data_IF_432834449476
#
_entry.id   IF_432834449476
#
_cell.length_a   1.000
_cell.length_b   1.000
_cell.length_c   1.000
_cell.angle_alpha   90.00
_cell.angle_beta   90.00
_cell.angle_gamma   90.00
#
_symmetry.space_group_name_H-M   'P 1'
#
loop_
_entity.id
_entity.type
_entity.pdbx_description
1 polymer ?
#
# COMPACT_ATOMS: atom_id res chain seq x y z
N UNK A 1 135.09 35.31 35.53
CA UNK A 1 136.61 34.61 34.88
C UNK A 1 137.45 35.56 33.93
N UNK A 2 138.54 36.29 35.00
CA UNK A 2 139.57 36.32 34.42
C UNK A 2 140.56 34.98 33.93
N UNK A 3 141.49 34.63 32.86
CA UNK A 3 143.04 35.48 33.45
C UNK A 3 143.85 35.35 32.05
N UNK A 4 144.59 36.70 32.57
CA UNK A 4 146.50 36.69 32.47
C UNK A 4 146.77 37.05 30.80
N UNK A 5 147.66 37.74 30.21
CA UNK A 5 148.98 38.33 30.32
C UNK A 5 149.80 37.53 30.26
N UNK A 6 150.73 38.21 29.35
CA UNK A 6 152.62 38.47 29.19
C UNK A 6 153.03 39.56 28.19
N UNK A 7 153.60 40.35 28.14
CA UNK A 7 155.07 40.50 28.13
C UNK A 7 155.93 39.92 26.79
N UNK A 8 157.18 40.21 26.43
CA UNK A 8 157.66 41.56 26.42
C UNK A 8 158.89 41.47 25.23
N UNK A 9 159.30 42.59 24.89
CA UNK A 9 160.77 43.19 25.15
C UNK A 9 161.27 43.57 23.79
N UNK A 10 162.55 44.62 24.08
CA UNK A 10 162.67 45.77 23.07
C UNK A 10 163.95 45.68 22.13
N UNK A 11 164.52 46.46 21.21
CA UNK A 11 166.06 47.17 21.10
C UNK A 11 166.02 48.89 20.98
N UNK A 12 166.82 49.60 21.57
CA UNK A 12 168.33 49.42 21.89
C UNK A 12 169.22 50.50 20.81
N UNK A 13 169.20 51.96 21.30
CA UNK A 13 170.65 52.85 20.62
C UNK A 13 171.06 52.78 19.40
N UNK A 14 170.99 54.25 19.35
CA UNK A 14 172.25 54.86 18.92
C UNK A 14 172.12 56.16 18.79
N UNK A 15 173.11 57.09 19.74
CA UNK A 15 173.35 58.65 19.51
C UNK A 15 174.49 59.65 18.61
N UNK A 16 174.75 60.66 18.56
CA UNK A 16 173.83 61.74 18.08
C UNK A 16 174.81 62.31 17.21
N UNK A 17 174.31 62.80 15.84
CA UNK A 17 174.97 63.58 15.14
C UNK A 17 174.14 64.45 14.52
N UNK A 18 174.65 65.96 15.12
CA UNK A 18 173.82 67.67 14.93
C UNK A 18 172.97 67.73 13.85
N UNK A 19 171.65 68.19 13.29
CA UNK A 19 171.19 69.13 12.48
C UNK A 19 171.08 70.69 12.45
N UNK A 20 171.37 71.34 11.52
CA UNK A 20 171.32 72.92 11.90
C UNK A 20 170.10 73.62 11.83
N UNK A 21 169.75 74.63 12.66
CA UNK A 21 168.53 75.47 13.06
C UNK A 21 167.71 75.84 12.03
N UNK A 22 167.61 74.81 10.67
CA UNK A 22 166.87 75.31 10.11
C UNK A 22 165.77 74.14 9.65
N UNK A 23 166.20 73.02 9.98
CA UNK A 23 164.86 71.45 9.96
C UNK A 23 163.98 71.38 11.56
N UNK A 24 164.14 72.48 12.51
CA UNK A 24 163.52 72.58 13.50
C UNK A 24 162.04 73.36 13.18
N UNK A 25 162.49 74.87 12.92
CA UNK A 25 161.56 75.50 12.34
C UNK A 25 160.12 74.61 11.19
N UNK A 26 160.75 73.92 10.81
CA UNK A 26 159.84 73.00 9.67
C UNK A 26 159.03 71.95 10.57
N UNK A 27 159.45 71.45 12.10
CA UNK A 27 159.00 70.52 12.26
C UNK A 27 157.73 71.20 13.60
N UNK A 28 157.75 72.51 14.03
CA UNK A 28 157.16 73.35 14.62
C UNK A 28 156.08 73.28 13.89
N UNK A 29 155.94 73.85 12.61
CA UNK A 29 154.73 74.22 11.47
C UNK A 29 154.15 72.65 11.51
N UNK A 30 154.90 71.66 11.42
CA UNK A 30 153.96 70.27 11.22
C UNK A 30 152.95 70.34 12.42
N UNK A 31 154.02 70.13 13.28
CA UNK A 31 153.30 70.17 14.63
C UNK A 31 151.75 70.66 14.65
N UNK A 32 151.97 71.93 14.74
CA UNK A 32 150.76 72.63 14.57
C UNK A 32 149.58 72.62 14.14
N UNK A 33 149.63 72.23 12.29
CA UNK A 33 148.81 72.01 12.14
C UNK A 33 148.32 71.05 12.15
N UNK A 34 149.10 69.45 12.28
CA UNK A 34 148.74 68.64 13.27
C UNK A 34 147.42 68.67 14.49
N UNK A 35 147.82 69.56 15.36
CA UNK A 35 147.00 70.24 16.70
C UNK A 35 145.68 70.67 16.18
N UNK A 36 145.88 71.68 14.84
CA UNK A 36 144.51 72.59 14.41
C UNK A 36 143.73 71.24 14.12
N UNK A 37 144.18 70.31 13.29
CA UNK A 37 143.32 69.35 12.73
C UNK A 37 142.95 68.57 13.73
N UNK A 38 143.37 68.09 14.48
CA UNK A 38 142.97 67.18 15.54
C UNK A 38 142.24 67.96 16.68
N UNK A 39 142.07 69.35 17.07
CA UNK A 39 141.05 70.26 17.68
C UNK A 39 140.15 70.54 16.58
N UNK A 40 140.00 70.48 15.34
CA UNK A 40 138.49 70.38 14.58
C UNK A 40 138.15 68.75 14.32
N UNK A 41 138.78 67.78 14.74
CA UNK A 41 138.14 66.72 14.73
C UNK A 41 137.51 66.54 16.16
N UNK A 42 138.24 66.42 17.35
CA UNK A 42 137.42 67.05 18.30
C UNK A 42 136.45 67.41 18.38
N UNK A 43 135.88 68.66 18.34
CA UNK A 43 134.90 69.74 17.68
C UNK A 43 133.98 69.09 17.02
N UNK A 44 134.65 68.48 15.86
CA UNK A 44 133.54 67.56 14.79
C UNK A 44 132.57 66.50 16.03
N UNK A 45 133.74 65.87 16.25
CA UNK A 45 133.22 64.84 17.34
C UNK A 45 132.20 65.11 18.23
N UNK A 46 132.62 65.98 19.17
CA UNK A 46 131.67 66.52 20.06
C UNK A 46 130.01 67.44 19.79
N UNK A 47 130.37 67.75 18.58
CA UNK A 47 129.07 68.32 17.59
C UNK A 47 128.16 66.55 17.27
N UNK A 48 129.02 66.11 17.06
CA UNK A 48 127.93 64.89 16.32
C UNK A 48 127.63 64.46 18.04
N UNK A 49 128.39 63.85 18.64
CA UNK A 49 128.13 63.52 20.12
C UNK A 49 126.87 63.81 20.60
N UNK A 50 126.82 65.69 21.04
CA UNK A 50 125.59 66.03 21.30
C UNK A 50 124.69 66.20 20.44
N UNK A 51 124.36 65.96 19.41
CA UNK A 51 123.35 65.36 18.18
C UNK A 51 122.98 64.28 18.49
N UNK A 52 123.86 63.25 18.42
CA UNK A 52 123.46 62.02 18.59
C UNK A 52 122.92 61.93 19.82
N UNK A 53 123.47 62.60 21.32
CA UNK A 53 122.34 62.62 22.71
C UNK A 53 121.30 63.46 22.04
N UNK A 54 121.05 64.65 22.11
CA UNK A 54 119.46 65.43 21.73
C UNK A 54 118.86 64.23 20.86
N UNK A 55 119.31 63.39 20.16
CA UNK A 55 118.93 62.54 18.58
C UNK A 55 118.16 60.77 20.08
N UNK A 56 119.10 60.72 20.78
CA UNK A 56 118.66 59.98 21.75
C UNK A 56 117.69 60.07 22.86
N UNK A 57 117.66 61.22 23.14
CA UNK A 57 116.71 61.91 23.99
C UNK A 57 115.37 62.12 23.69
N UNK A 58 115.27 62.87 22.57
CA UNK A 58 114.49 62.90 21.81
C UNK A 58 113.41 61.58 21.32
N UNK A 59 114.45 60.32 20.62
CA UNK A 59 113.92 59.17 20.33
C UNK A 59 113.56 58.55 21.84
N UNK A 60 114.23 58.67 22.79
CA UNK A 60 113.79 58.27 24.51
C UNK A 60 112.12 58.61 24.69
N UNK A 61 112.09 60.00 24.61
CA UNK A 61 110.60 60.84 25.05
C UNK A 61 109.40 60.21 23.88
N UNK A 62 109.80 60.12 22.59
CA UNK A 62 108.87 59.90 21.72
C UNK A 62 108.98 58.20 21.80
N UNK A 63 109.50 57.03 22.40
CA UNK A 63 109.30 55.93 22.49
C UNK A 63 108.51 56.06 24.15
N UNK A 64 109.20 56.62 25.02
CA UNK A 64 107.85 57.12 26.37
C UNK A 64 106.20 57.40 25.98
N UNK A 65 106.62 58.60 25.19
CA UNK A 65 104.90 59.03 24.69
C UNK A 65 104.03 57.67 23.85
N UNK A 66 104.96 56.89 23.12
CA UNK A 66 104.01 55.93 22.11
C UNK A 66 103.94 55.09 23.25
N UNK A 67 104.74 54.59 24.28
CA UNK A 67 104.02 54.00 25.15
C UNK A 67 102.87 54.00 26.38
N UNK A 68 103.20 55.46 26.43
CA UNK A 68 101.56 56.09 27.00
C UNK A 68 100.30 55.83 26.27
N UNK A 69 100.74 56.47 25.02
CA UNK A 69 99.56 56.30 23.86
C UNK A 69 99.01 54.56 24.37
N UNK A 70 100.08 53.87 24.02
CA UNK A 70 99.76 52.44 23.98
C UNK A 70 98.83 52.11 25.27
N UNK A 71 99.38 52.64 26.25
CA UNK A 71 98.81 51.89 27.56
C UNK A 71 97.62 52.99 27.67
N UNK A 72 96.91 53.90 26.82
CA UNK A 72 95.92 54.63 27.40
C UNK A 72 95.12 53.85 26.43
N UNK A 73 95.07 53.02 24.88
CA UNK A 73 94.43 52.35 24.01
C UNK A 73 94.39 51.23 25.17
N UNK A 74 95.21 50.94 25.31
CA UNK A 74 94.67 49.09 26.19
C UNK A 74 93.67 49.39 27.24
N UNK A 75 94.20 50.47 28.09
CA UNK A 75 92.78 50.67 28.97
C UNK A 75 91.38 51.13 28.04
N UNK A 76 91.36 51.82 27.27
CA UNK A 76 90.42 52.72 26.46
C UNK A 76 89.55 51.09 26.36
N UNK A 77 90.40 50.21 25.48
CA UNK A 77 90.03 48.52 24.80
C UNK A 77 89.45 47.70 25.94
N UNK A 78 89.93 47.78 27.16
CA UNK A 78 89.64 47.31 28.40
C UNK A 78 88.01 48.30 28.83
N UNK A 79 88.35 49.43 28.69
CA UNK A 79 86.74 49.58 29.38
C UNK A 79 85.24 49.61 28.07
N UNK A 80 85.94 48.91 26.67
CA UNK A 80 84.99 48.82 26.44
C UNK A 80 84.62 47.46 25.99
N UNK A 81 85.12 46.10 26.39
CA UNK A 81 84.94 44.93 26.54
C UNK A 81 84.27 45.01 27.99
N UNK A 82 84.65 45.78 29.08
CA UNK A 82 83.97 45.66 30.11
C UNK A 82 82.27 46.12 29.71
N UNK A 83 82.36 47.19 29.05
CA UNK A 83 81.06 47.78 28.53
C UNK A 83 80.16 46.52 28.06
N UNK A 84 80.79 46.23 26.99
CA UNK A 84 80.38 44.88 26.10
C UNK A 84 79.77 43.66 26.60
N UNK A 85 80.92 43.20 27.95
CA UNK A 85 80.47 42.20 28.88
C UNK A 85 79.34 42.64 29.76
N UNK A 86 78.88 43.96 30.05
CA UNK A 86 78.03 44.26 31.13
C UNK A 86 76.70 44.09 30.09
N UNK A 87 76.96 44.76 28.91
CA UNK A 87 75.78 44.49 28.02
C UNK A 87 74.98 43.28 27.42
N UNK A 88 76.15 42.82 27.38
CA UNK A 88 76.00 40.81 26.92
C UNK A 88 74.88 40.06 28.28
N UNK A 89 75.35 40.62 29.10
CA UNK A 89 74.91 40.08 30.67
C UNK A 89 73.39 40.85 30.64
N UNK A 90 73.42 41.81 30.58
CA UNK A 90 71.88 42.58 30.38
C UNK A 90 70.77 41.99 29.25
N UNK A 91 71.29 41.45 28.59
CA UNK A 91 70.70 41.00 27.16
C UNK A 91 70.05 39.92 27.48
N UNK A 92 71.24 39.04 27.74
CA UNK A 92 70.96 37.70 28.44
C UNK A 92 70.25 37.64 28.99
N UNK A 93 69.97 38.29 30.57
CA UNK A 93 68.80 38.57 31.34
C UNK A 93 67.65 38.37 30.78
N UNK A 94 67.93 39.50 29.68
CA UNK A 94 66.37 39.99 29.17
C UNK A 94 66.27 39.07 28.55
N UNK A 95 66.28 38.34 27.93
CA UNK A 95 66.44 36.89 26.60
C UNK A 95 65.33 36.12 27.96
N UNK A 96 66.24 35.78 28.83
CA UNK A 96 65.85 34.42 30.01
C UNK A 96 64.44 35.26 30.83
N UNK A 97 64.39 36.67 30.85
CA UNK A 97 62.68 37.30 31.57
C UNK A 97 61.80 37.15 30.56
N UNK A 98 61.91 37.29 28.98
CA UNK A 98 61.23 37.56 28.04
C UNK A 98 60.74 35.87 28.06
N UNK A 99 61.43 34.95 27.63
CA UNK A 99 61.58 33.17 28.01
C UNK A 99 60.59 32.79 28.79
N UNK A 100 60.92 33.22 30.08
CA UNK A 100 59.79 32.75 31.69
C UNK A 100 58.79 33.57 31.08
N UNK A 101 58.50 34.96 30.65
CA UNK A 101 57.15 35.40 30.64
C UNK A 101 56.52 34.44 29.68
N UNK A 102 56.84 34.30 28.54
CA UNK A 102 56.48 33.65 27.39
C UNK A 102 56.15 32.38 27.55
N UNK A 103 56.68 31.59 28.48
CA UNK A 103 56.38 30.37 29.26
C UNK A 103 55.27 30.60 30.39
N UNK A 104 55.33 31.58 30.78
CA UNK A 104 54.39 31.82 31.90
C UNK A 104 53.02 32.28 31.23
N UNK A 105 52.89 33.02 29.77
CA UNK A 105 51.83 32.66 29.11
C UNK A 105 51.10 32.01 28.33
N UNK A 106 52.11 30.91 27.76
CA UNK A 106 51.58 29.74 27.44
C UNK A 106 51.10 28.43 28.34
N UNK A 107 51.92 28.50 29.23
CA UNK A 107 51.16 28.20 30.55
C UNK A 107 49.77 28.33 30.82
N UNK A 108 49.60 29.69 30.87
CA UNK A 108 48.21 30.50 31.65
C UNK A 108 47.33 30.12 30.14
N UNK A 109 47.49 30.17 28.93
CA UNK A 109 46.77 29.81 27.85
C UNK A 109 46.23 28.54 27.85
N UNK A 110 47.37 27.16 27.90
CA UNK A 110 47.05 26.21 27.90
C UNK A 110 46.13 25.41 29.06
N UNK A 111 46.76 26.09 29.94
CA UNK A 111 45.34 26.03 31.64
C UNK A 111 44.00 26.60 31.27
N UNK A 112 43.89 27.23 30.60
CA UNK A 112 42.52 28.19 29.98
C UNK A 112 42.15 27.02 29.18
N UNK A 113 42.63 26.53 28.09
CA UNK A 113 42.45 25.99 27.03
C UNK A 113 41.62 24.60 27.44
N UNK A 114 42.45 23.90 28.45
CA UNK A 114 42.08 22.63 29.44
C UNK A 114 40.72 22.93 29.94
N UNK A 115 40.96 24.08 30.92
CA UNK A 115 39.45 23.83 31.31
C UNK A 115 38.24 24.25 30.45
N UNK A 116 38.39 24.98 29.28
CA UNK A 116 37.02 25.25 28.25
C UNK A 116 36.84 24.10 28.07
N UNK A 117 38.17 23.07 27.67
CA UNK A 117 37.95 21.85 26.80
C UNK A 117 37.13 21.00 27.62
N UNK A 118 37.01 20.72 29.05
CA UNK A 118 36.57 19.94 30.26
C UNK A 118 35.21 20.88 30.20
N UNK A 119 34.97 21.69 29.97
CA UNK A 119 33.11 22.84 30.24
C UNK A 119 32.57 22.28 29.03
N UNK A 120 33.72 21.61 27.56
CA UNK A 120 32.51 22.00 26.68
C UNK A 120 33.00 20.71 26.39
N UNK A 121 33.04 19.08 27.21
CA UNK A 121 33.05 17.83 27.02
C UNK A 121 31.91 17.74 28.49
N UNK A 122 31.90 18.59 29.75
CA UNK A 122 31.02 18.33 30.41
C UNK A 122 29.56 18.68 30.00
N UNK A 123 29.24 19.82 29.06
CA UNK A 123 28.72 20.57 28.64
C UNK A 123 27.78 20.07 27.47
N UNK A 124 28.64 18.88 26.98
CA UNK A 124 28.32 18.01 25.60
C UNK A 124 27.53 16.64 26.17
N UNK A 125 28.20 16.16 27.43
CA UNK A 125 27.42 14.94 28.14
C UNK A 125 26.76 14.74 28.70
N UNK A 126 25.99 15.94 29.38
CA UNK A 126 24.74 16.67 30.03
C UNK A 126 23.71 16.45 28.83
N UNK A 127 24.20 17.40 27.45
CA UNK A 127 23.42 17.26 26.51
C UNK A 127 22.60 16.13 25.85
N UNK A 128 23.98 15.46 25.86
CA UNK A 128 23.82 13.75 25.21
C UNK A 128 22.72 13.30 26.13
N UNK A 129 23.28 13.47 27.31
CA UNK A 129 21.90 12.41 28.12
C UNK A 129 20.28 12.97 28.51
N UNK A 130 20.57 14.10 28.72
CA UNK A 130 19.04 15.15 27.93
C UNK A 130 18.60 14.24 27.02
N UNK A 131 19.25 14.73 25.78
CA UNK A 131 18.62 13.90 24.62
C UNK A 131 18.09 12.16 24.75
N UNK A 132 18.62 11.54 25.35
CA UNK A 132 18.61 10.08 25.38
C UNK A 132 17.37 10.17 26.75
N UNK A 133 17.38 10.95 27.49
CA UNK A 133 15.94 10.74 28.14
C UNK A 133 14.67 11.16 27.76
N UNK A 134 14.93 12.06 26.90
CA UNK A 134 14.27 12.80 26.20
C UNK A 134 13.50 11.74 25.05
N UNK A 135 14.46 10.79 24.32
CA UNK A 135 14.42 9.95 23.26
C UNK A 135 13.62 8.75 24.02
N UNK A 136 14.01 8.33 25.55
CA UNK A 136 13.06 7.41 26.08
C UNK A 136 11.77 7.72 26.59
N UNK A 137 11.64 9.05 26.89
CA UNK A 137 10.05 9.70 27.29
C UNK A 137 9.21 9.99 25.71
N UNK A 138 9.67 10.39 24.68
CA UNK A 138 9.23 9.80 23.59
C UNK A 138 8.52 8.03 23.17
N UNK A 139 9.57 7.75 23.60
CA UNK A 139 9.28 6.09 23.26
C UNK A 139 8.13 5.64 23.92
N UNK A 140 7.96 6.14 25.42
CA UNK A 140 7.17 5.72 26.19
C UNK A 140 5.64 6.20 25.84
N UNK A 141 5.42 7.70 25.53
CA UNK A 141 4.35 8.34 24.81
C UNK A 141 4.13 7.80 23.99
N UNK A 142 4.91 7.29 22.80
CA UNK A 142 4.68 6.42 21.86
C UNK A 142 3.82 4.94 22.17
N UNK A 143 4.20 4.25 22.92
CA UNK A 143 3.81 3.29 23.45
C UNK A 143 2.42 3.37 23.87
N UNK A 144 2.41 4.84 25.26
CA UNK A 144 1.07 4.68 25.77
C UNK A 144 -0.27 5.12 24.25
N UNK A 145 0.22 6.00 24.00
CA UNK A 145 -0.46 6.21 22.62
C UNK A 145 -1.06 4.74 21.71
N UNK A 146 -0.08 4.13 21.51
CA UNK A 146 -0.64 2.70 20.54
C UNK A 146 -1.22 1.68 21.46
N UNK A 147 -0.99 1.94 22.86
CA UNK A 147 -2.25 1.34 23.38
C UNK A 147 -3.07 1.26 23.80
N UNK A 148 -3.39 3.18 23.96
CA UNK A 148 -4.99 3.56 23.86
C UNK A 148 -5.21 3.28 22.51
N UNK A 149 -4.62 3.07 21.25
CA UNK A 149 -5.47 3.00 20.09
C UNK A 149 -5.56 1.70 20.28
N UNK A 150 -5.00 0.91 20.23
CA UNK A 150 -5.32 -0.58 20.56
C UNK A 150 -6.63 -0.84 21.86
N UNK A 151 -6.82 -0.20 22.74
CA UNK A 151 -8.10 -0.36 23.62
C UNK A 151 -9.15 -0.26 22.86
N UNK A 152 -8.90 0.86 21.93
CA UNK A 152 -10.25 1.41 21.20
C UNK A 152 -10.74 0.49 19.93
N UNK A 153 -9.47 -0.23 19.31
CA UNK A 153 -9.91 -0.95 18.16
C UNK A 153 -10.46 -2.09 19.11
N UNK A 154 -10.29 -2.65 20.38
CA UNK A 154 -11.02 -3.70 20.88
C UNK A 154 -12.07 -3.82 21.34
N UNK A 155 -12.26 -2.01 21.84
CA UNK A 155 -13.88 -1.64 22.43
C UNK A 155 -14.82 -1.79 21.32
N UNK A 156 -14.28 -0.84 19.82
CA UNK A 156 -14.95 -0.99 18.61
C UNK A 156 -15.10 -2.74 18.07
N UNK A 157 -14.38 -3.47 17.93
CA UNK A 157 -14.49 -4.63 17.99
C UNK A 157 -15.64 -5.78 18.91
N UNK A 158 -15.53 -5.20 19.89
CA UNK A 158 -16.38 -6.22 20.84
C UNK A 158 -17.74 -5.49 20.86
N UNK A 159 -18.12 -3.86 20.61
CA UNK A 159 -19.47 -3.02 19.75
C UNK A 159 -19.95 -3.74 18.80
N UNK A 160 -19.07 -3.83 17.75
CA UNK A 160 -19.68 -4.56 16.51
C UNK A 160 -19.89 -5.41 16.54
N UNK A 161 -19.53 -6.91 17.35
CA UNK A 161 -19.80 -8.00 17.85
C UNK A 161 -21.00 -8.09 18.38
N UNK A 162 -21.20 -7.14 19.26
CA UNK A 162 -22.33 -7.12 20.20
C UNK A 162 -23.61 -6.54 19.18
N UNK A 163 -23.28 -5.92 18.24
CA UNK A 163 -24.26 -5.05 17.56
C UNK A 163 -24.89 -6.22 16.26
N UNK A 164 -23.77 -7.17 15.78
CA UNK A 164 -23.97 -8.50 15.07
C UNK A 164 -25.09 -9.62 15.53
N UNK A 165 -24.80 -9.53 16.98
CA UNK A 165 -24.97 -10.74 17.50
C UNK A 165 -26.92 -10.04 17.94
N UNK A 166 -27.15 -9.00 18.40
CA UNK A 166 -28.37 -8.76 17.84
C UNK A 166 -29.02 -8.35 16.94
N UNK A 167 -28.58 -8.39 15.86
CA UNK A 167 -28.96 -8.36 14.97
C UNK A 167 -28.95 -9.90 14.28
N UNK A 168 -28.59 -10.69 14.19
CA UNK A 168 -28.88 -12.11 13.92
C UNK A 168 -30.11 -12.98 15.34
N UNK A 169 -30.26 -11.74 16.13
CA UNK A 169 -31.42 -12.07 17.37
C UNK A 169 -32.29 -12.09 16.77
N UNK A 170 -32.60 -10.62 15.97
CA UNK A 170 -33.81 -10.14 15.66
C UNK A 170 -34.49 -10.53 14.55
N UNK A 171 -33.01 -11.00 13.99
CA UNK A 171 -33.77 -11.93 12.43
C UNK A 171 -34.14 -13.47 12.80
N UNK A 172 -33.50 -14.10 13.89
CA UNK A 172 -33.68 -15.29 13.99
C UNK A 172 -35.23 -15.06 14.80
N UNK A 173 -35.37 -14.06 15.70
CA UNK A 173 -36.95 -13.89 15.91
C UNK A 173 -38.12 -13.82 15.16
N UNK A 174 -37.56 -12.56 13.64
CA UNK A 174 -38.14 -12.79 12.68
C UNK A 174 -38.50 -13.52 11.87
N UNK A 175 -37.87 -14.66 12.09
CA UNK A 175 -37.85 -15.69 11.30
C UNK A 175 -38.63 -17.11 11.76
N UNK A 176 -38.66 -17.23 13.14
CA UNK A 176 -39.94 -17.69 13.86
C UNK A 176 -41.08 -17.53 14.06
N UNK A 177 -41.05 -16.08 14.35
CA UNK A 177 -42.50 -15.25 13.68
C UNK A 177 -43.31 -15.52 12.62
N UNK A 178 -42.27 -15.55 11.48
CA UNK A 178 -42.99 -15.98 10.27
C UNK A 178 -43.28 -17.03 10.14
N UNK A 179 -42.31 -18.28 10.07
CA UNK A 179 -42.49 -19.89 10.42
C UNK A 179 -43.61 -19.89 11.17
N UNK A 180 -44.16 -19.27 12.08
CA UNK A 180 -45.69 -19.72 13.35
C UNK A 180 -46.45 -19.16 12.62
N UNK A 181 -46.85 -17.89 11.80
CA UNK A 181 -47.41 -17.41 11.39
C UNK A 181 -48.08 -18.08 10.27
N UNK A 182 -46.72 -18.81 9.19
CA UNK A 182 -46.88 -19.32 7.56
C UNK A 182 -47.97 -20.97 8.65
N UNK A 183 -47.66 -21.79 9.51
CA UNK A 183 -48.18 -22.73 10.11
C UNK A 183 -49.35 -22.77 11.01
N UNK A 184 -49.48 -21.59 11.50
CA UNK A 184 -50.93 -21.20 12.02
C UNK A 184 -52.21 -21.04 10.77
N UNK A 185 -51.73 -20.46 9.67
CA UNK A 185 -52.62 -20.42 8.19
C UNK A 185 -52.66 -21.71 7.58
N UNK A 186 -51.83 -22.26 7.75
CA UNK A 186 -52.03 -23.83 7.32
C UNK A 186 -52.54 -24.73 7.75
N UNK A 187 -52.62 -24.29 9.44
CA UNK A 187 -53.80 -25.31 9.83
C UNK A 187 -55.21 -24.98 10.64
N UNK A 188 -55.24 -23.35 10.09
CA UNK A 188 -56.76 -22.49 9.46
C UNK A 188 -57.42 -23.35 8.16
N UNK A 189 -56.05 -23.66 7.18
CA UNK A 189 -56.77 -24.07 5.84
C UNK A 189 -57.46 -25.52 6.06
N UNK A 190 -55.96 -26.16 6.86
CA UNK A 190 -56.75 -27.83 7.09
C UNK A 190 -57.80 -27.53 7.66
N UNK A 191 -57.95 -27.34 8.82
CA UNK A 191 -59.41 -26.99 9.52
C UNK A 191 -60.65 -26.92 8.73
N UNK A 192 -60.31 -25.45 7.85
CA UNK A 192 -61.58 -25.10 7.21
C UNK A 192 -61.98 -25.96 5.87
N UNK A 193 -60.85 -26.77 5.57
CA UNK A 193 -61.02 -27.89 4.53
C UNK A 193 -61.93 -29.06 4.76
N UNK A 194 -61.71 -29.18 6.34
CA UNK A 194 -62.45 -30.97 7.02
C UNK A 194 -63.32 -30.19 7.07
N UNK A 195 -63.99 -28.73 7.73
CA UNK A 195 -65.04 -28.29 7.78
C UNK A 195 -66.07 -28.87 6.41
N UNK A 196 -65.34 -28.00 5.49
CA UNK A 196 -66.31 -28.16 4.32
C UNK A 196 -66.95 -29.46 4.00
N UNK A 197 -65.55 -30.60 3.94
CA UNK A 197 -65.76 -31.97 3.86
C UNK A 197 -66.55 -32.67 5.03
N UNK A 198 -66.90 -31.96 5.89
CA UNK A 198 -67.86 -32.52 7.35
C UNK A 198 -69.31 -32.03 6.55
N UNK A 199 -69.45 -30.86 6.18
CA UNK A 199 -70.64 -30.07 5.28
C UNK A 199 -71.27 -30.94 4.56
N UNK A 200 -70.06 -31.29 3.41
CA UNK A 200 -70.27 -31.78 2.00
C UNK A 200 -71.22 -33.49 2.46
N UNK A 201 -70.29 -33.71 3.27
CA UNK A 201 -70.75 -35.39 3.66
C UNK A 201 -72.46 -35.36 4.28
N UNK A 202 -72.67 -34.54 5.13
CA UNK A 202 -73.62 -34.65 6.29
C UNK A 202 -74.81 -33.73 4.96
N UNK A 203 -74.82 -32.72 3.94
CA UNK A 203 -76.13 -32.84 3.23
C UNK A 203 -75.98 -33.83 2.09
N UNK A 204 -74.84 -34.69 1.99
CA UNK A 204 -75.16 -35.50 0.59
C UNK A 204 -75.78 -37.05 2.09
N UNK A 205 -75.65 -37.36 3.62
CA UNK A 205 -76.11 -37.87 4.04
C UNK A 205 -77.89 -37.71 4.04
N UNK A 206 -78.31 -36.57 4.20
CA UNK A 206 -79.45 -35.58 4.48
C UNK A 206 -80.29 -35.56 3.15
N UNK A 207 -79.34 -35.47 2.32
CA UNK A 207 -80.61 -36.19 0.54
C UNK A 207 -80.63 -37.29 0.36
N UNK A 208 -79.64 -38.41 1.17
CA UNK A 208 -79.60 -39.67 0.64
C UNK A 208 -80.84 -39.90 2.17
N UNK A 209 -80.89 -39.68 3.15
CA UNK A 209 -82.19 -39.51 4.41
C UNK A 209 -83.57 -39.34 3.67
N UNK A 210 -83.43 -38.15 3.08
CA UNK A 210 -84.60 -37.77 2.19
C UNK A 210 -85.28 -38.55 1.17
N UNK A 211 -84.27 -39.13 0.42
CA UNK A 211 -84.87 -40.52 -0.99
C UNK A 211 -85.25 -41.23 0.06
N UNK A 212 -84.53 -42.02 0.87
CA UNK A 212 -84.96 -43.18 1.48
C UNK A 212 -85.96 -43.08 2.13
N UNK A 213 -86.81 -41.88 2.54
CA UNK A 213 -87.95 -41.91 3.32
C UNK A 213 -89.29 -41.67 2.42
N UNK A 214 -88.51 -40.30 1.06
CA UNK A 214 -89.46 -40.71 -0.46
C UNK A 214 -89.44 -42.22 -1.27
N UNK A 215 -89.09 -43.07 -0.62
CA UNK A 215 -88.50 -44.57 -1.60
C UNK A 215 -89.64 -44.78 -0.78
N UNK A 216 -89.61 -45.08 0.71
CA UNK A 216 -90.63 -46.32 2.43
C UNK A 216 -91.87 -45.35 1.93
N UNK A 217 -91.98 -43.92 1.51
CA UNK A 217 -93.42 -43.61 1.81
C UNK A 217 -94.00 -44.61 0.38
N UNK A 218 -93.40 -44.32 -1.08
CA UNK A 218 -93.98 -44.79 -2.49
C UNK A 218 -94.14 -46.30 -2.18
N UNK A 219 -92.99 -46.86 -1.26
CA UNK A 219 -93.55 -48.43 -1.23
C UNK A 219 -94.55 -48.91 -0.42
N UNK A 220 -94.93 -47.77 1.08
CA UNK A 220 -96.28 -47.89 1.31
C UNK A 220 -97.52 -47.78 1.16
N UNK A 221 -97.33 -46.68 -0.51
CA UNK A 221 -98.49 -46.31 -1.03
C UNK A 221 -98.57 -47.78 -2.15
N UNK A 222 -97.54 -48.61 -2.70
CA UNK A 222 -97.79 -49.29 -3.28
C UNK A 222 -98.19 -50.42 -2.84
N UNK A 223 -98.17 -50.75 -1.85
CA UNK A 223 -98.61 -52.00 -0.79
C UNK A 223 -99.76 -51.64 -0.47
N UNK A 224 -100.24 -50.33 0.10
CA UNK A 224 -101.72 -50.08 0.23
C UNK A 224 -102.51 -50.38 -0.64
N UNK A 225 -101.98 -49.71 -2.39
CA UNK A 225 -102.55 -49.74 -3.46
C UNK A 225 -102.66 -51.67 -3.89
N UNK A 226 -101.70 -52.64 -3.51
CA UNK A 226 -101.95 -53.75 -3.83
C UNK A 226 -102.78 -54.29 -3.27
N UNK A 227 -102.58 -53.95 -1.30
CA UNK A 227 -104.23 -54.60 -1.03
C UNK A 227 -105.61 -53.77 -1.16
N UNK A 228 -105.50 -52.58 -1.79
CA UNK A 228 -106.93 -52.32 -2.10
C UNK A 228 -107.49 -53.04 -3.76
N UNK A 229 -106.29 -53.34 -4.14
CA UNK A 229 -107.05 -54.16 -5.64
C UNK A 229 -106.89 -55.33 -5.40
N UNK A 230 -106.34 -56.31 -4.14
CA UNK A 230 -106.74 -57.49 -3.85
C UNK A 230 -107.53 -57.49 -3.03
N UNK A 231 -108.55 -56.71 -2.60
CA UNK A 231 -109.50 -56.38 -1.51
C UNK A 231 -110.86 -56.00 -2.37
N UNK A 232 -110.48 -55.35 -3.42
CA UNK A 232 -111.46 -55.49 -4.45
C UNK A 232 -111.74 -56.41 -5.56
N UNK A 233 -111.12 -56.69 -5.90
CA UNK A 233 -110.64 -58.33 -6.41
C UNK A 233 -111.71 -59.80 -5.40
N UNK A 234 -111.33 -59.23 -4.16
CA UNK A 234 -112.27 -60.63 -3.12
C UNK A 234 -113.51 -59.88 -2.80
N UNK A 235 -113.73 -58.49 -2.81
CA UNK A 235 -114.92 -58.31 -2.86
C UNK A 235 -116.13 -58.01 -4.58
N UNK A 236 -115.43 -57.71 -5.26
CA UNK A 236 -115.73 -58.28 -6.76
C UNK A 236 -115.96 -59.68 -7.03
N UNK A 237 -115.19 -60.76 -6.39
CA UNK A 237 -115.52 -61.78 -6.16
C UNK A 237 -116.57 -62.56 -5.01
N UNK A 238 -116.97 -61.67 -4.42
CA UNK A 238 -118.02 -61.47 -3.65
C UNK A 238 -119.40 -61.53 -4.40
N UNK A 239 -119.16 -60.34 -4.96
CA UNK A 239 -120.43 -59.73 -5.35
C UNK A 239 -120.96 -60.86 -6.75
N UNK A 240 -119.92 -61.24 -7.26
CA UNK A 240 -119.58 -62.59 -7.95
C UNK A 240 -120.46 -63.55 -7.78
N UNK A 241 -119.67 -64.19 -6.50
CA UNK A 241 -120.48 -65.24 -5.81
C UNK A 241 -122.12 -64.83 -5.89
N UNK A 242 -122.60 -63.86 -5.07
CA UNK A 242 -123.87 -62.96 -4.87
C UNK A 242 -124.70 -63.41 -6.21
N UNK A 243 -123.71 -62.81 -7.46
CA UNK A 243 -124.76 -63.20 -8.50
C UNK A 243 -124.66 -64.19 -9.26
N UNK A 244 -123.81 -65.49 -8.81
CA UNK A 244 -124.17 -66.59 -9.40
C UNK A 244 -124.41 -67.63 -8.46
N UNK A 245 -124.84 -66.51 -7.31
CA UNK A 245 -125.73 -67.46 -5.99
C UNK A 245 -127.33 -67.25 -6.81
N UNK A 246 -127.50 -65.59 -6.78
CA UNK A 246 -128.59 -65.46 -7.67
C UNK A 246 -128.88 -65.87 -9.03
N UNK A 247 -128.05 -65.99 -9.87
CA UNK A 247 -128.26 -66.48 -10.91
C UNK A 247 -128.03 -67.98 -10.91
N UNK A 248 -127.45 -68.89 -10.22
CA UNK A 248 -128.18 -70.14 -10.01
C UNK A 248 -129.37 -70.43 -9.60
N UNK A 249 -130.17 -69.39 -8.30
CA UNK A 249 -131.35 -69.59 -8.08
C UNK A 249 -132.20 -69.24 -9.28
N UNK A 250 -131.98 -68.53 -9.96
CA UNK A 250 -132.39 -68.18 -11.47
C UNK A 250 -132.34 -69.08 -12.79
N UNK A 251 -130.94 -69.83 -12.81
CA UNK A 251 -130.90 -70.89 -13.39
C UNK A 251 -132.01 -72.12 -12.60
N UNK A 252 -131.58 -72.20 -11.68
CA UNK A 252 -133.06 -73.05 -11.36
C UNK A 252 -134.00 -73.35 -11.89
N UNK A 253 -134.66 -71.57 -12.09
CA UNK A 253 -135.43 -71.74 -12.50
C UNK A 253 -135.74 -71.55 -14.03
N UNK A 254 -134.56 -71.37 -14.94
CA UNK A 254 -133.93 -71.36 -16.23
C UNK A 254 -133.91 -72.95 -16.98
N UNK A 255 -133.53 -73.86 -15.85
CA UNK A 255 -133.09 -75.33 -16.19
C UNK A 255 -134.29 -75.95 -16.21
N UNK A 256 -135.24 -75.76 -15.37
CA UNK A 256 -136.48 -75.72 -15.64
C UNK A 256 -137.54 -75.87 -17.33
N UNK A 257 -137.13 -74.27 -17.60
CA UNK A 257 -137.30 -73.63 -19.18
C UNK A 257 -136.02 -74.27 -20.34
N UNK A 258 -135.13 -74.44 -19.85
CA UNK A 258 -133.70 -74.71 -20.61
C UNK A 258 -133.25 -76.88 -21.08
N UNK A 259 -134.00 -77.47 -20.58
CA UNK A 259 -134.14 -78.98 -20.62
C UNK A 259 -134.83 -78.80 -21.86
N UNK A 260 -135.02 -77.91 -22.55
CA UNK A 260 -135.78 -77.85 -24.09
C UNK A 260 -134.58 -77.22 -25.09
N UNK A 261 -133.68 -76.48 -24.77
CA UNK A 261 -132.86 -75.67 -25.35
C UNK A 261 -131.50 -76.34 -25.77
N UNK A 262 -131.32 -77.68 -24.90
CA UNK A 262 -129.67 -78.26 -25.00
C UNK A 262 -129.26 -78.85 -26.09
N UNK A 263 -130.13 -78.50 -27.73
CA UNK A 263 -129.31 -79.10 -28.53
C UNK A 263 -128.57 -78.72 -29.76
N UNK A 264 -128.60 -77.46 -29.49
CA UNK A 264 -128.17 -76.11 -30.55
C UNK A 264 -126.90 -75.43 -29.71
N UNK A 265 -126.30 -75.65 -28.62
CA UNK A 265 -124.96 -75.22 -28.14
C UNK A 265 -123.61 -75.93 -28.13
N UNK A 266 -123.93 -77.16 -28.89
CA UNK A 266 -122.77 -78.03 -29.54
C UNK A 266 -121.84 -77.46 -30.80
N UNK A 267 -122.67 -76.42 -31.56
CA UNK A 267 -121.95 -75.74 -32.90
C UNK A 267 -120.95 -74.82 -32.60
N UNK A 268 -120.81 -73.99 -31.10
CA UNK A 268 -120.48 -72.93 -31.10
C UNK A 268 -118.66 -72.90 -30.65
N UNK A 269 -117.84 -74.11 -30.20
CA UNK A 269 -116.89 -74.13 -29.19
C UNK A 269 -115.61 -74.24 -31.12
N UNK A 270 -116.40 -73.48 -31.82
CA UNK A 270 -114.89 -73.65 -33.00
C UNK A 270 -114.43 -72.43 -33.03
N UNK A 271 -114.81 -71.35 -32.44
CA UNK A 271 -114.39 -70.03 -31.99
C UNK A 271 -113.09 -69.19 -31.38
N UNK A 272 -112.46 -69.99 -31.12
CA UNK A 272 -111.43 -69.80 -29.97
C UNK A 272 -109.78 -69.73 -30.99
N UNK A 273 -109.69 -69.51 -31.64
CA UNK A 273 -108.41 -69.97 -32.31
C UNK A 273 -107.44 -68.50 -32.80
N UNK A 274 -108.74 -67.06 -32.85
CA UNK A 274 -107.90 -66.11 -33.05
C UNK A 274 -107.22 -64.99 -31.97
N UNK A 275 -107.41 -65.36 -30.96
CA UNK A 275 -106.65 -65.13 -29.92
C UNK A 275 -104.91 -64.93 -30.00
N UNK A 276 -104.79 -66.38 -29.88
CA UNK A 276 -103.71 -66.85 -30.31
C UNK A 276 -101.85 -66.42 -30.89
N UNK A 277 -102.89 -65.90 -32.54
CA UNK A 277 -101.97 -65.21 -33.30
C UNK A 277 -101.53 -63.63 -33.39
N UNK A 278 -102.30 -62.95 -32.60
CA UNK A 278 -102.39 -61.49 -32.66
C UNK A 278 -101.36 -61.49 -30.93
N UNK A 279 -101.21 -62.06 -30.09
CA UNK A 279 -100.14 -62.20 -28.98
C UNK A 279 -98.81 -62.75 -29.40
N UNK A 280 -98.45 -63.01 -30.19
CA UNK A 280 -97.82 -63.67 -30.82
C UNK A 280 -96.77 -62.48 -32.21
N UNK A 281 -97.25 -61.63 -32.63
CA UNK A 281 -97.01 -60.02 -33.22
C UNK A 281 -96.80 -59.01 -32.24
N UNK A 282 -97.38 -59.27 -31.29
CA UNK A 282 -97.05 -58.17 -30.63
C UNK A 282 -95.09 -58.33 -29.72
N UNK A 283 -95.06 -59.44 -29.71
CA UNK A 283 -93.76 -60.17 -28.76
C UNK A 283 -92.10 -59.53 -30.52
N UNK A 284 -92.76 -59.52 -31.25
CA UNK A 284 -91.56 -59.56 -32.58
C UNK A 284 -91.33 -57.85 -32.58
N UNK A 285 -92.45 -56.81 -31.97
CA UNK A 285 -92.58 -55.47 -32.21
C UNK A 285 -91.73 -55.01 -30.91
N UNK A 286 -91.80 -55.62 -29.77
CA UNK A 286 -91.32 -55.22 -28.23
C UNK A 286 -89.53 -55.57 -28.79
N UNK A 287 -89.41 -56.64 -29.29
CA UNK A 287 -88.07 -57.29 -29.37
C UNK A 287 -87.12 -56.32 -30.79
N UNK A 288 -87.59 -55.33 -31.50
CA UNK A 288 -87.27 -54.77 -32.19
C UNK A 288 -86.99 -53.27 -31.39
N UNK A 289 -87.92 -52.95 -30.57
CA UNK A 289 -87.88 -51.65 -29.77
C UNK A 289 -86.53 -51.93 -29.17
N UNK A 290 -85.94 -52.89 -28.30
CA UNK A 290 -85.00 -52.95 -27.48
C UNK A 290 -83.92 -52.93 -28.10
N UNK A 291 -83.77 -53.68 -29.80
CA UNK A 291 -82.78 -53.48 -30.75
C UNK A 291 -82.39 -51.70 -30.49
N UNK A 292 -83.16 -51.33 -31.29
CA UNK A 292 -83.38 -50.05 -31.48
C UNK A 292 -82.96 -48.92 -30.23
N UNK A 293 -83.18 -49.16 -29.12
CA UNK A 293 -82.78 -48.56 -28.56
C UNK A 293 -81.19 -48.78 -27.53
N UNK A 294 -80.47 -50.02 -27.77
CA UNK A 294 -79.47 -50.52 -27.48
C UNK A 294 -78.39 -49.49 -28.19
N UNK A 295 -78.74 -49.64 -29.86
CA UNK A 295 -78.11 -48.89 -30.98
C UNK A 295 -77.90 -47.52 -30.76
N UNK A 296 -79.08 -46.81 -30.06
CA UNK A 296 -79.02 -45.65 -29.87
C UNK A 296 -77.46 -45.18 -28.62
N UNK A 297 -78.19 -45.78 -27.33
CA UNK A 297 -77.16 -46.10 -25.90
C UNK A 297 -75.72 -46.10 -26.88
N UNK A 298 -75.53 -47.20 -27.69
CA UNK A 298 -74.03 -47.37 -28.23
C UNK A 298 -73.50 -46.17 -28.72
N UNK A 299 -74.49 -45.27 -29.82
CA UNK A 299 -74.01 -44.19 -30.53
C UNK A 299 -73.70 -43.47 -29.69
N UNK A 300 -74.60 -42.82 -28.50
CA UNK A 300 -73.94 -42.38 -27.69
C UNK A 300 -72.90 -42.28 -27.01
N UNK A 301 -72.81 -43.12 -25.93
CA UNK A 301 -70.98 -43.54 -25.21
C UNK A 301 -70.26 -43.55 -26.71
N UNK A 302 -70.15 -44.28 -27.57
CA UNK A 302 -69.40 -43.78 -28.84
C UNK A 302 -68.70 -42.12 -29.38
N UNK A 303 -69.95 -41.29 -29.22
CA UNK A 303 -69.79 -39.93 -29.21
C UNK A 303 -69.73 -39.23 -28.19
N UNK A 304 -69.79 -39.66 -26.82
CA UNK A 304 -68.78 -38.92 -25.71
C UNK A 304 -67.02 -39.90 -25.84
N UNK A 305 -67.04 -40.81 -25.68
CA UNK A 305 -65.80 -41.62 -26.10
C UNK A 305 -65.01 -40.74 -27.30
N UNK A 306 -65.45 -40.11 -28.40
CA UNK A 306 -64.55 -39.47 -29.19
C UNK A 306 -64.51 -37.99 -29.05
N UNK A 307 -65.44 -37.30 -27.87
CA UNK A 307 -64.78 -36.15 -27.21
C UNK A 307 -64.07 -36.56 -26.87
N UNK A 308 -64.34 -37.42 -25.64
CA UNK A 308 -62.89 -36.98 -24.44
C UNK A 308 -61.69 -37.54 -25.37
N UNK A 309 -61.24 -38.18 -25.98
CA UNK A 309 -60.47 -38.76 -26.83
C UNK A 309 -59.58 -37.57 -27.38
N UNK A 310 -60.70 -36.64 -28.27
CA UNK A 310 -60.38 -35.63 -28.80
C UNK A 310 -59.31 -34.33 -27.53
N UNK A 311 -60.16 -34.06 -26.89
CA UNK A 311 -59.68 -33.40 -25.39
C UNK A 311 -58.64 -33.91 -25.08
N UNK A 312 -57.88 -35.29 -24.72
CA UNK A 312 -57.01 -35.77 -24.20
C UNK A 312 -55.90 -35.79 -24.90
N UNK A 313 -55.94 -35.81 -26.62
CA UNK A 313 -55.20 -35.34 -27.54
C UNK A 313 -54.57 -34.03 -27.74
N UNK A 314 -55.39 -33.01 -27.14
CA UNK A 314 -55.46 -31.63 -26.81
C UNK A 314 -55.01 -31.53 -25.92
N UNK A 315 -54.64 -32.27 -24.79
CA UNK A 315 -54.12 -31.88 -23.15
C UNK A 315 -52.77 -32.78 -23.70
N UNK A 316 -52.40 -33.85 -24.35
CA UNK A 316 -51.30 -34.00 -24.87
C UNK A 316 -50.06 -33.05 -25.64
N UNK A 317 -51.13 -32.77 -26.48
CA UNK A 317 -49.96 -31.60 -27.36
C UNK A 317 -49.73 -30.37 -26.56
N UNK A 318 -50.58 -30.31 -26.15
CA UNK A 318 -50.44 -28.71 -25.00
C UNK A 318 -49.14 -28.77 -23.91
N UNK A 319 -49.09 -30.51 -23.17
CA UNK A 319 -47.90 -30.76 -22.32
C UNK A 319 -46.62 -31.02 -23.01
N UNK A 320 -47.00 -31.97 -24.35
CA UNK A 320 -45.63 -31.59 -25.41
C UNK A 320 -45.45 -30.40 -25.12
N UNK A 321 -46.09 -29.01 -25.50
CA UNK A 321 -45.80 -27.91 -25.43
C UNK A 321 -44.73 -26.86 -24.47
N UNK A 322 -45.61 -27.34 -23.57
CA UNK A 322 -45.14 -26.89 -22.23
C UNK A 322 -43.76 -27.21 -22.20
N UNK A 323 -43.61 -28.81 -22.07
CA UNK A 323 -42.28 -29.52 -21.86
C UNK A 323 -41.40 -28.92 -23.11
N UNK A 324 -41.16 -28.51 -24.28
CA UNK A 324 -40.03 -28.16 -25.09
C UNK A 324 -40.27 -26.67 -24.56
N UNK A 325 -40.92 -26.02 -24.53
CA UNK A 325 -40.65 -24.58 -23.56
C UNK A 325 -40.04 -24.91 -22.45
N UNK A 326 -40.33 -25.18 -21.70
CA UNK A 326 -39.42 -25.95 -20.11
C UNK A 326 -37.77 -26.56 -20.46
N UNK A 327 -37.72 -27.03 -21.51
CA UNK A 327 -36.81 -27.54 -22.04
C UNK A 327 -35.71 -26.70 -22.36
N UNK A 328 -35.93 -25.53 -23.00
CA UNK A 328 -35.46 -24.37 -23.91
C UNK A 328 -34.95 -23.45 -23.12
N UNK A 329 -35.42 -23.26 -22.27
CA UNK A 329 -35.69 -22.65 -20.87
C UNK A 329 -34.38 -22.86 -19.98
N UNK A 330 -34.43 -24.52 -19.47
CA UNK A 330 -33.57 -25.17 -18.81
C UNK A 330 -31.82 -25.19 -19.74
N UNK A 331 -32.19 -25.47 -21.28
CA UNK A 331 -31.00 -25.14 -22.12
C UNK A 331 -30.27 -23.67 -22.28
N UNK A 332 -31.19 -22.40 -21.74
CA UNK A 332 -30.80 -21.06 -21.63
C UNK A 332 -29.88 -20.75 -20.33
N UNK A 333 -30.77 -21.57 -19.36
CA UNK A 333 -30.00 -21.73 -18.10
C UNK A 333 -28.40 -21.96 -17.61
N UNK A 334 -28.41 -23.51 -18.65
CA UNK A 334 -27.10 -24.01 -18.70
C UNK A 334 -26.03 -23.20 -19.61
N UNK A 335 -26.50 -22.28 -20.51
CA UNK A 335 -25.88 -21.88 -21.07
C UNK A 335 -25.24 -20.63 -20.58
N UNK A 336 -26.46 -19.92 -19.72
CA UNK A 336 -25.71 -18.94 -18.35
C UNK A 336 -24.93 -19.50 -17.38
N UNK A 337 -24.87 -20.42 -17.23
CA UNK A 337 -24.25 -20.75 -16.21
C UNK A 337 -22.44 -21.00 -16.74
N UNK A 338 -23.07 -21.47 -18.09
CA UNK A 338 -21.46 -21.96 -18.84
C UNK A 338 -21.04 -20.26 -19.02
N UNK A 339 -21.39 -19.45 -19.58
CA UNK A 339 -20.87 -18.04 -19.67
C UNK A 339 -20.43 -17.38 -18.27
N UNK A 340 -21.35 -17.77 -17.28
CA UNK A 340 -20.75 -17.17 -16.09
C UNK A 340 -19.57 -18.10 -15.22
N UNK A 341 -19.28 -18.82 -15.67
CA UNK A 341 -18.20 -20.06 -15.44
C UNK A 341 -16.75 -19.15 -16.57
N UNK A 342 -17.10 -19.27 -17.51
CA UNK A 342 -15.84 -17.98 -18.12
C UNK A 342 -15.13 -17.03 -18.15
N UNK A 343 -16.23 -16.46 -17.59
CA UNK A 343 -16.36 -14.87 -17.52
C UNK A 343 -15.55 -14.80 -16.18
N UNK A 344 -15.67 -15.98 -14.75
CA UNK A 344 -15.22 -15.94 -13.62
C UNK A 344 -13.62 -16.41 -13.89
N UNK A 345 -13.37 -17.33 -15.02
CA UNK A 345 -12.15 -18.20 -15.66
C UNK A 345 -11.22 -17.12 -16.03
N UNK A 346 -12.03 -16.09 -16.89
CA UNK A 346 -11.59 -15.03 -17.48
C UNK A 346 -10.81 -14.11 -16.55
N UNK A 347 -11.63 -13.89 -15.56
CA UNK A 347 -11.48 -12.47 -14.52
C UNK A 347 -10.01 -13.30 -13.72
N UNK A 348 -10.42 -14.10 -13.09
CA UNK A 348 -9.07 -14.86 -12.18
C UNK A 348 -7.85 -14.94 -13.46
N UNK A 349 -7.72 -15.04 -14.53
CA UNK A 349 -6.70 -15.34 -15.45
C UNK A 349 -6.15 -13.54 -15.63
N UNK A 350 -7.04 -13.08 -15.66
CA UNK A 350 -6.30 -11.34 -16.01
C UNK A 350 -6.34 -10.57 -14.24
N UNK A 351 -6.66 -10.93 -13.17
CA UNK A 351 -6.21 -10.53 -11.98
C UNK A 351 -4.95 -11.36 -12.15
N UNK A 352 -4.26 -12.70 -12.71
CA UNK A 352 -2.75 -13.44 -12.32
C UNK A 352 -2.46 -12.42 -12.98
N UNK A 353 -2.18 -12.27 -14.55
CA UNK A 353 -1.71 -10.91 -15.29
C UNK A 353 -1.20 -9.78 -14.86
N UNK A 354 -2.58 -8.88 -14.03
CA UNK A 354 -2.13 -8.10 -13.46
C UNK A 354 -0.87 -7.66 -12.19
N UNK A 355 -1.41 -8.93 -11.68
CA UNK A 355 -0.45 -8.97 -10.33
C UNK A 355 0.97 -9.58 -10.64
N UNK A 356 1.15 -10.40 -12.08
CA UNK A 356 2.76 -11.06 -12.52
C UNK A 356 3.02 -9.41 -12.96
N UNK A 357 2.79 -8.34 -14.08
CA UNK A 357 2.56 -7.25 -14.43
C UNK A 357 3.11 -6.39 -13.63
N UNK A 358 2.63 -6.09 -12.13
CA UNK A 358 2.74 -5.20 -11.31
C UNK A 358 3.98 -6.11 -10.43
N UNK A 359 4.35 -7.09 -9.77
CA UNK A 359 5.77 -7.68 -9.53
C UNK A 359 6.36 -7.51 -10.42
N UNK A 360 6.57 -7.88 -11.56
CA UNK A 360 7.97 -7.58 -12.34
C UNK A 360 7.97 -5.91 -12.22
N UNK A 361 7.31 -5.23 -12.63
CA UNK A 361 7.65 -3.68 -12.64
C UNK A 361 7.93 -3.63 -11.35
N UNK A 362 7.76 -4.20 -9.79
CA UNK A 362 8.11 -3.76 -8.59
C UNK A 362 9.81 -4.85 -8.42
N UNK A 363 9.61 -5.53 -8.65
CA UNK A 363 11.35 -5.97 -8.92
C UNK A 363 12.31 -5.38 -9.80
N UNK A 364 11.64 -4.77 -10.75
CA UNK A 364 12.81 -3.80 -11.98
C UNK A 364 13.03 -2.43 -10.94
N UNK A 365 12.03 -1.98 -9.89
CA UNK A 365 11.60 -0.69 -9.47
C UNK A 365 13.11 -0.60 -8.12
N UNK A 366 12.81 -2.26 -7.29
CA UNK A 366 13.33 -2.07 -6.52
C UNK A 366 14.77 -2.61 -6.88
N UNK A 367 15.87 -3.10 -8.15
CA UNK A 367 16.74 -3.26 -8.56
C UNK A 367 17.23 -1.74 -9.04
N UNK A 368 16.51 -0.91 -9.81
CA UNK A 368 16.60 0.30 -9.92
C UNK A 368 17.27 1.39 -9.03
N UNK A 369 16.16 1.33 -7.55
CA UNK A 369 16.63 1.89 -6.50
C UNK A 369 18.48 1.13 -5.67
N UNK A 370 18.29 0.14 -5.85
CA UNK A 370 19.65 -0.40 -5.13
C UNK A 370 20.69 -0.47 -6.44
N UNK A 371 20.49 -0.20 -7.39
CA UNK A 371 21.88 0.34 -8.33
C UNK A 371 22.32 1.68 -8.13
N UNK A 372 21.25 2.76 -7.95
CA UNK A 372 20.78 3.84 -7.66
C UNK A 372 21.37 4.61 -6.44
N UNK A 373 21.19 2.87 -5.22
CA UNK A 373 21.77 3.56 -3.89
C UNK A 373 23.44 3.25 -3.97
N UNK A 374 23.60 1.86 -4.50
CA UNK A 374 25.23 1.23 -5.04
C UNK A 374 26.03 2.61 -5.74
N UNK A 375 25.10 3.27 -6.70
CA UNK A 375 25.62 4.62 -7.26
C UNK A 375 26.00 5.87 -6.07
N UNK A 376 25.18 6.04 -5.65
CA UNK A 376 25.21 7.02 -4.38
C UNK A 376 26.28 6.79 -3.31
N UNK A 377 26.21 5.18 -2.81
CA UNK A 377 27.57 5.03 -1.65
C UNK A 377 29.00 4.96 -2.54
N UNK A 378 28.81 5.28 -3.85
CA UNK A 378 30.34 5.19 -4.56
C UNK A 378 30.38 6.98 -4.63
N UNK A 379 29.53 7.02 -4.87
CA UNK A 379 29.88 9.12 -5.17
C UNK A 379 30.31 9.37 -3.82
N UNK A 380 29.59 8.96 -2.67
CA UNK A 380 29.93 9.00 -1.42
C UNK A 380 30.91 9.27 -0.77
N UNK A 381 31.60 7.90 -1.21
CA UNK A 381 32.87 7.45 -1.04
C UNK A 381 33.98 8.29 -1.48
N UNK A 382 33.89 8.49 -3.40
CA UNK A 382 34.52 9.61 -3.92
C UNK A 382 34.70 10.97 -3.14
N UNK A 383 33.82 11.30 -2.78
CA UNK A 383 33.38 12.50 -1.91
C UNK A 383 34.23 12.62 -0.73
N UNK A 384 34.07 11.56 -0.08
CA UNK A 384 34.98 11.70 1.63
C UNK A 384 36.07 11.87 0.96
N UNK A 385 36.71 11.01 0.36
CA UNK A 385 38.28 10.87 -0.74
C UNK A 385 38.49 12.10 -1.23
N UNK A 386 37.76 12.66 -2.01
CA UNK A 386 38.30 14.17 -2.32
C UNK A 386 38.15 15.20 -1.34
N UNK A 387 37.57 15.35 0.02
CA UNK A 387 36.97 16.44 0.84
C UNK A 387 38.26 15.76 1.99
N UNK A 388 39.34 14.82 1.81
CA UNK A 388 40.54 14.44 2.61
C UNK A 388 41.57 15.01 1.94
N UNK A 389 41.28 15.13 1.04
CA UNK A 389 42.21 16.16 0.08
C UNK A 389 42.32 17.35 -0.62
N UNK A 390 42.60 18.27 1.26
CA UNK A 390 43.22 19.83 0.86
C UNK A 390 42.23 21.05 0.20
N UNK A 391 40.70 20.28 0.45
CA UNK A 391 39.60 21.70 -0.01
C UNK A 391 39.25 21.83 1.03
N UNK A 392 39.24 23.69 1.84
CA UNK A 392 38.23 24.32 2.86
C UNK A 392 37.27 23.89 2.76
N UNK A 393 35.91 23.42 3.67
CA UNK A 393 34.65 23.16 3.53
C UNK A 393 34.18 24.17 4.20
N UNK A 394 33.25 24.20 3.55
CA UNK A 394 31.78 25.43 3.71
C UNK A 394 31.42 26.16 2.80
N UNK A 395 32.00 26.84 2.00
CA UNK A 395 31.55 28.10 1.51
C UNK A 395 31.24 28.19 0.09
N UNK A 396 31.85 26.75 -0.97
CA UNK A 396 30.97 26.68 -2.00
C UNK A 396 29.69 25.66 -2.27
N UNK A 397 29.89 24.66 -1.50
CA UNK A 397 28.42 23.78 -1.60
C UNK A 397 27.64 24.62 -1.34
N UNK A 398 27.10 24.70 -0.47
CA UNK A 398 25.74 26.14 0.12
C UNK A 398 25.53 26.73 -1.02
N UNK A 399 26.20 27.37 -1.76
CA UNK A 399 25.35 28.67 -2.78
C UNK A 399 25.04 27.31 -4.63
N UNK A 400 25.89 26.29 -4.84
CA UNK A 400 25.63 25.29 -5.40
C UNK A 400 24.08 24.22 -5.22
N UNK A 401 24.44 23.95 -4.07
CA UNK A 401 22.52 23.46 -3.33
C UNK A 401 21.74 24.65 -3.23
N UNK A 402 21.75 25.52 -2.87
CA UNK A 402 20.61 26.94 -3.38
C UNK A 402 20.28 26.97 -4.49
N UNK A 403 21.25 27.02 -5.44
CA UNK A 403 21.07 27.15 -7.25
C UNK A 403 20.42 25.69 -7.51
N UNK A 404 20.69 24.86 -7.46
CA UNK A 404 19.95 23.18 -7.73
C UNK A 404 18.89 23.39 -7.08
N UNK A 405 18.46 23.98 -5.65
CA UNK A 405 16.82 23.74 -5.15
C UNK A 405 16.37 24.93 -5.57
N UNK A 406 16.76 26.31 -6.24
CA UNK A 406 16.26 27.04 -7.16
C UNK A 406 15.92 26.46 -8.61
N UNK A 407 16.49 25.64 -8.88
CA UNK A 407 16.58 25.41 -10.41
C UNK A 407 15.57 24.09 -10.38
N UNK A 408 15.62 23.30 -9.43
CA UNK A 408 14.54 22.34 -9.03
C UNK A 408 12.98 22.26 -8.64
N UNK A 409 12.69 23.70 -8.16
CA UNK A 409 11.55 24.59 -7.70
C UNK A 409 11.02 25.06 -9.24
N UNK A 410 11.87 25.55 -10.02
CA UNK A 410 11.28 26.30 -11.29
C UNK A 410 10.94 25.02 -12.32
N UNK A 411 12.19 24.00 -11.87
CA UNK A 411 11.11 22.43 -12.98
C UNK A 411 10.15 22.41 -12.53
N UNK A 412 9.68 22.23 -11.18
CA UNK A 412 8.61 21.82 -10.79
C UNK A 412 7.56 22.60 -11.11
N UNK A 413 7.81 23.91 -11.04
CA UNK A 413 6.85 24.95 -11.43
C UNK A 413 6.54 24.55 -12.48
N UNK A 414 7.13 24.83 -13.88
CA UNK A 414 6.98 24.69 -15.06
C UNK A 414 6.21 23.49 -15.37
N UNK A 415 6.93 22.10 -14.51
CA UNK A 415 5.67 21.22 -15.27
C UNK A 415 4.30 20.85 -14.65
N UNK A 416 3.91 22.08 -13.63
CA UNK A 416 2.59 22.46 -13.17
C UNK A 416 2.69 22.92 -14.25
N UNK A 417 2.80 24.39 -14.61
CA UNK A 417 2.27 25.34 -15.72
C UNK A 417 2.09 24.09 -16.94
N UNK A 418 3.06 23.75 -17.37
CA UNK A 418 2.73 22.85 -18.13
C UNK A 418 1.32 22.03 -18.62
N UNK A 419 0.96 21.13 -17.04
CA UNK A 419 0.27 20.32 -16.88
C UNK A 419 -1.29 20.88 -16.84
N UNK A 420 -1.15 21.81 -16.09
CA UNK A 420 -2.46 23.47 -16.14
C UNK A 420 -3.00 23.68 -17.95
N UNK A 421 -2.00 23.73 -18.54
CA UNK A 421 -2.11 24.58 -19.96
C UNK A 421 -2.75 23.22 -20.65
N UNK A 422 -2.01 21.98 -20.36
CA UNK A 422 -2.52 20.74 -21.03
C UNK A 422 -3.67 20.38 -20.51
N UNK A 423 -4.44 20.24 -19.67
CA UNK A 423 -5.59 20.24 -19.44
C UNK A 423 -6.59 21.27 -19.37
N UNK A 424 -6.25 22.74 -19.43
CA UNK A 424 -6.88 24.03 -19.90
C UNK A 424 -7.35 23.91 -21.48
N UNK A 425 -6.40 23.14 -22.41
CA UNK A 425 -6.54 22.69 -23.85
C UNK A 425 -7.32 21.73 -24.23
N UNK A 426 -6.86 20.31 -23.07
CA UNK A 426 -8.11 19.53 -23.19
C UNK A 426 -9.43 19.72 -23.36
N UNK A 427 -9.70 20.86 -22.00
CA UNK A 427 -11.34 21.09 -21.88
C UNK A 427 -11.68 22.05 -22.53
N UNK A 428 -10.94 22.43 -23.57
CA UNK A 428 -11.03 23.38 -24.30
C UNK A 428 -11.57 22.77 -25.84
N UNK A 429 -10.64 21.90 -26.19
CA UNK A 429 -11.06 20.81 -26.82
C UNK A 429 -12.57 20.08 -27.00
N UNK A 430 -12.55 19.34 -25.33
CA UNK A 430 -14.12 18.55 -25.18
C UNK A 430 -14.87 19.82 -25.88
N UNK A 431 -15.32 21.11 -25.22
CA UNK A 431 -16.07 22.41 -25.15
C UNK A 431 -16.56 22.76 -26.53
N UNK A 432 -15.45 22.24 -27.64
CA UNK A 432 -15.81 22.84 -28.78
C UNK A 432 -16.49 21.17 -29.51
N UNK A 433 -15.78 20.23 -28.90
CA UNK A 433 -16.64 18.83 -29.49
C UNK A 433 -17.97 19.09 -29.43
N UNK A 434 -17.90 19.33 -28.20
CA UNK A 434 -19.51 19.08 -27.88
C UNK A 434 -20.66 20.34 -28.64
N UNK A 435 -20.10 21.35 -28.47
CA UNK A 435 -20.52 22.37 -29.43
C UNK A 435 -20.60 22.48 -31.25
N UNK A 436 -19.65 22.03 -31.71
CA UNK A 436 -19.66 21.24 -32.86
C UNK A 436 -20.87 19.78 -33.05
N UNK A 437 -20.82 19.43 -32.05
CA UNK A 437 -21.96 18.23 -32.33
C UNK A 437 -23.25 18.82 -31.97
N UNK A 438 -23.49 20.06 -31.30
CA UNK A 438 -25.32 20.55 -30.76
C UNK A 438 -25.17 20.99 -32.03
N UNK A 439 -24.37 21.46 -33.49
CA UNK A 439 -24.34 22.46 -34.68
C UNK A 439 -24.99 21.96 -35.27
N UNK A 440 -24.47 19.95 -35.32
CA UNK A 440 -24.64 18.84 -36.46
C UNK A 440 -23.78 18.69 -37.47
N UNK A 441 -22.50 18.91 -37.04
CA UNK A 441 -21.14 18.77 -37.18
C UNK A 441 -20.34 17.60 -36.82
N UNK A 442 -20.67 16.49 -37.18
CA UNK A 442 -19.36 15.36 -37.10
C UNK A 442 -18.33 15.59 -36.87
N UNK A 443 -17.03 15.35 -35.56
CA UNK A 443 -16.13 15.80 -35.69
C UNK A 443 -15.10 14.73 -36.95
N UNK A 444 -15.21 13.69 -37.69
CA UNK A 444 -14.96 12.90 -38.71
C UNK A 444 -15.10 14.01 -39.97
N UNK A 445 -15.64 14.79 -40.19
CA UNK A 445 -15.74 15.71 -41.36
C UNK A 445 -15.19 16.65 -41.44
N UNK A 446 -14.25 17.45 -40.27
CA UNK A 446 -13.54 18.46 -39.96
C UNK A 446 -11.96 17.91 -40.20
N UNK A 447 -11.52 17.33 -40.35
CA UNK A 447 -10.06 16.75 -40.19
C UNK A 447 -9.43 17.11 -39.38
N UNK A 448 -9.85 17.93 -38.50
CA UNK A 448 -9.20 17.88 -37.08
C UNK A 448 -8.50 16.93 -36.15
N UNK A 449 -8.80 15.86 -36.38
CA UNK A 449 -7.84 14.42 -35.32
C UNK A 449 -6.72 14.23 -35.91
N UNK A 450 -6.48 14.84 -36.86
CA UNK A 450 -5.06 14.30 -37.43
C UNK A 450 -3.81 15.88 -36.85
N UNK A 451 -4.47 16.93 -36.34
CA UNK A 451 -3.68 17.92 -35.68
C UNK A 451 -3.86 17.73 -34.27
N UNK A 452 -4.54 17.59 -33.60
CA UNK A 452 -4.60 17.12 -32.09
C UNK A 452 -3.97 15.52 -31.56
N UNK A 453 -3.84 14.77 -32.45
CA UNK A 453 -3.24 13.67 -32.13
C UNK A 453 -1.79 13.81 -32.61
N UNK A 454 -1.05 14.99 -32.63
CA UNK A 454 0.40 15.12 -32.72
C UNK A 454 1.01 16.02 -31.91
N UNK A 455 -0.18 16.72 -30.78
CA UNK A 455 0.55 18.03 -30.09
C UNK A 455 0.55 16.35 -28.80
N UNK A 456 1.34 15.22 -28.74
CA UNK A 456 1.98 14.92 -27.46
C UNK A 456 2.92 15.69 -26.83
N UNK A 457 2.90 16.35 -26.05
CA UNK A 457 4.06 16.78 -25.44
C UNK A 457 4.66 15.85 -24.65
#
# INVERSE_FOLDING_TARGET
MAPKGKEHAPAVEEAPAAPSTQELEGKIRALNAEKEKEERARNRVQIERDKLNTFYELKKKEVDQCKAELFIKDHDIQGIEERHRVQMQVFNQKTRHLQYEQQGIIGAVKGDNEIALKLFAEQAATREHQLLDEQRLLKSKIREVELGYEDTIRQLKLDHAKEISMIRQEYDAKAKDLVQSNERKCKKIEEDSELRKKQEVHEIEERKNQHIIELMKKHEKAFADIKFYYNDITQNNLDLIKTLKEDITDMKKKEQANEKFMYEIAQENKHSMEPLTKALKELDVLRKHIQLLNFNQDRQALQQLRVHYADTLEQIKHLEWQYRSLQEKMDKAKQAILHKDDLYARFESCIFDVQQKCGLKSMLLEKKLHVVQEQLEKKEAQLGESLAGKLQPGKVDYKFDKVLETKNQQIKSLYYELGRVTKAHDSIVKAFEVKLAALGIPLQEMGLPYYLSKIQL
#
